data_IF_567073023813
#
_entry.id   IF_567073023813
#
_cell.length_a   1.000
_cell.length_b   1.000
_cell.length_c   1.000
_cell.angle_alpha   90.00
_cell.angle_beta   90.00
_cell.angle_gamma   90.00
#
_symmetry.space_group_name_H-M   'P 1'
#
loop_
_entity.id
_entity.type
_entity.pdbx_description
1 polymer ?
#
# COMPACT_ATOMS: atom_id res chain seq x y z
N UNK A 1 10.91 -0.58 0.92
CA UNK A 1 10.32 0.16 0.61
C UNK A 1 9.47 0.21 -0.70
N UNK A 2 8.29 0.58 -1.23
CA UNK A 2 7.48 0.29 -1.99
C UNK A 2 7.18 1.84 -1.90
N UNK A 3 7.45 2.63 -3.78
CA UNK A 3 6.77 3.77 -4.60
C UNK A 3 6.18 3.56 -5.09
N UNK A 4 5.10 4.11 -5.29
CA UNK A 4 4.24 3.86 -6.53
C UNK A 4 3.29 5.25 -7.11
N UNK A 5 3.40 5.55 -7.99
CA UNK A 5 3.07 6.96 -8.68
C UNK A 5 1.98 6.30 -9.37
N UNK A 6 0.52 7.28 -9.44
CA UNK A 6 -0.58 6.53 -9.95
C UNK A 6 -0.87 7.66 -11.25
N UNK A 7 -1.62 7.17 -12.20
CA UNK A 7 -1.70 8.12 -13.24
C UNK A 7 -1.92 9.77 -13.10
N UNK A 8 -2.33 9.87 -12.43
CA UNK A 8 -2.81 11.31 -11.75
C UNK A 8 -1.95 12.04 -11.00
N UNK A 9 -0.75 11.37 -11.03
CA UNK A 9 0.53 12.00 -10.19
C UNK A 9 0.62 11.93 -9.14
N UNK A 10 -0.16 11.20 -8.29
CA UNK A 10 0.02 11.02 -6.76
C UNK A 10 0.97 9.96 -6.54
N UNK A 11 1.96 10.16 -5.49
CA UNK A 11 3.06 9.33 -4.90
C UNK A 11 2.28 9.04 -3.25
N UNK A 12 2.38 7.55 -3.27
CA UNK A 12 2.12 6.88 -2.20
C UNK A 12 2.91 5.33 -2.20
N UNK A 13 2.93 4.55 -1.06
CA UNK A 13 3.22 3.67 -1.23
C UNK A 13 3.51 2.90 0.28
N UNK A 14 4.37 1.81 0.45
CA UNK A 14 4.18 1.15 2.17
C UNK A 14 5.66 0.61 1.83
N UNK A 15 6.03 0.47 3.25
CA UNK A 15 6.96 0.04 3.99
C UNK A 15 6.93 -1.82 4.33
N UNK A 16 7.59 -2.61 4.26
CA UNK A 16 7.44 -3.25 5.47
C UNK A 16 9.56 -4.03 5.52
N UNK A 17 9.48 -4.20 6.90
CA UNK A 17 10.75 -4.80 7.11
C UNK A 17 11.12 -6.30 6.53
N UNK A 18 10.04 -6.89 6.22
CA UNK A 18 10.38 -8.32 5.51
C UNK A 18 10.24 -8.24 4.34
N UNK A 19 11.26 -9.34 3.91
CA UNK A 19 11.71 -8.64 2.15
C UNK A 19 10.70 -10.07 1.34
N UNK A 20 10.00 -9.47 0.50
CA UNK A 20 9.29 -9.79 -0.41
C UNK A 20 9.73 -11.03 -0.91
N UNK A 21 8.51 -12.24 -0.82
CA UNK A 21 9.17 -13.71 -1.44
C UNK A 21 8.78 -14.29 -2.63
N UNK A 22 7.92 -13.70 -2.64
CA UNK A 22 6.59 -13.93 -3.75
C UNK A 22 6.27 -15.14 -3.51
N UNK A 23 6.03 -15.68 -2.19
CA UNK A 23 6.15 -17.58 -1.79
C UNK A 23 4.08 -17.90 -1.29
N UNK A 24 3.48 -18.38 -1.89
CA UNK A 24 2.32 -19.03 -1.46
C UNK A 24 1.12 -18.53 -0.66
N UNK A 25 1.25 -17.06 -0.98
CA UNK A 25 -0.15 -16.47 -0.62
C UNK A 25 0.18 -16.06 1.08
N UNK A 26 1.06 -16.36 1.47
CA UNK A 26 1.57 -16.45 2.85
C UNK A 26 1.32 -14.95 3.52
N UNK A 27 0.68 -14.86 4.52
CA UNK A 27 0.53 -13.21 5.55
C UNK A 27 1.85 -13.20 6.46
N UNK A 28 2.40 -12.08 6.58
CA UNK A 28 3.32 -12.08 7.18
C UNK A 28 3.68 -10.72 8.22
N UNK A 29 3.67 -11.45 9.74
CA UNK A 29 3.90 -10.60 10.49
C UNK A 29 4.94 -9.74 10.12
N UNK A 30 4.50 -8.32 10.68
CA UNK A 30 4.87 -7.19 10.69
C UNK A 30 4.46 -6.24 11.30
N UNK A 31 5.08 -5.55 12.76
CA UNK A 31 4.22 -4.54 13.83
C UNK A 31 5.16 -2.95 13.09
N UNK A 32 6.28 -3.24 12.35
CA UNK A 32 6.96 -1.94 11.65
C UNK A 32 6.04 -1.70 10.74
N UNK A 33 5.71 -1.89 9.76
CA UNK A 33 4.60 -2.00 8.99
C UNK A 33 3.79 -0.72 8.97
N UNK A 34 4.23 -0.50 7.38
CA UNK A 34 3.26 1.21 7.52
C UNK A 34 2.98 2.02 6.05
N UNK A 35 1.85 2.42 5.71
CA UNK A 35 1.59 2.43 4.53
C UNK A 35 1.88 4.37 4.45
N UNK A 36 2.24 4.77 3.34
CA UNK A 36 2.27 6.41 3.82
C UNK A 36 1.79 7.31 1.85
N UNK A 37 1.64 8.42 2.32
CA UNK A 37 1.30 9.13 1.12
C UNK A 37 2.72 10.50 1.03
N UNK A 38 2.94 10.60 -0.03
CA UNK A 38 3.67 11.87 -0.14
C UNK A 38 2.87 13.06 -1.18
N UNK A 39 2.05 12.67 -1.41
CA UNK A 39 1.50 13.85 -2.41
C UNK A 39 0.06 12.99 -2.73
N UNK A 40 -0.97 13.93 -2.31
CA UNK A 40 -2.84 13.20 -2.45
C UNK A 40 -3.68 14.60 -2.75
N UNK A 41 -4.56 13.92 -3.39
CA UNK A 41 -5.74 15.29 -3.80
C UNK A 41 -6.46 16.23 -3.01
N UNK A 42 -5.83 15.94 -1.40
CA UNK A 42 -6.39 16.66 0.15
C UNK A 42 -5.26 17.80 0.28
N UNK A 43 -3.89 17.82 -0.16
CA UNK A 43 -2.84 18.77 0.00
C UNK A 43 -2.78 18.67 1.36
N UNK A 44 -2.96 17.00 1.83
CA UNK A 44 -2.35 16.79 3.14
C UNK A 44 -0.65 16.70 3.09
N UNK A 45 -0.30 17.38 3.94
CA UNK A 45 1.48 16.63 4.46
C UNK A 45 1.55 15.17 3.97
N UNK A 46 3.00 15.01 3.80
CA UNK A 46 3.19 13.53 3.78
C UNK A 46 3.03 12.92 4.95
N UNK A 47 2.13 11.51 4.86
CA UNK A 47 1.67 11.15 5.96
C UNK A 47 1.91 9.73 6.06
N UNK A 48 2.25 9.53 7.37
CA UNK A 48 2.53 8.04 7.75
C UNK A 48 0.98 7.09 8.29
N UNK A 49 0.94 6.00 8.00
CA UNK A 49 -0.32 5.50 8.35
C UNK A 49 0.18 4.00 9.04
N UNK A 50 0.75 3.79 10.41
CA UNK A 50 1.15 2.60 11.12
C UNK A 50 0.02 1.32 11.19
N UNK A 51 0.81 0.44 10.57
CA UNK A 51 -0.46 -0.90 11.47
C UNK A 51 -1.26 -1.16 12.60
N UNK A 52 -2.20 -1.16 12.57
CA UNK A 52 -2.77 -1.61 13.98
C UNK A 52 -1.99 -2.31 14.71
N UNK A 53 -1.78 -2.58 15.88
CA UNK A 53 -0.80 -3.64 16.73
C UNK A 53 -1.71 -4.64 16.55
N UNK A 54 -3.11 -4.81 16.23
CA UNK A 54 -4.25 -5.76 16.26
C UNK A 54 -4.23 -6.75 14.84
N UNK A 55 -3.47 -6.54 14.12
CA UNK A 55 -3.44 -6.90 12.48
C UNK A 55 -1.89 -6.86 12.37
N UNK A 56 -1.27 -6.87 13.10
CA UNK A 56 0.44 -7.33 12.37
C UNK A 56 0.67 -8.71 12.10
N UNK A 57 -0.37 -9.82 12.36
CA UNK A 57 -0.02 -11.11 11.57
C UNK A 57 0.05 -10.89 10.28
N UNK A 58 -1.11 -10.13 9.65
CA UNK A 58 -1.68 -9.99 8.52
C UNK A 58 -0.97 -8.58 7.73
N UNK A 59 0.15 -7.95 8.32
CA UNK A 59 0.50 -6.79 7.80
C UNK A 59 0.76 -6.48 6.17
N UNK A 60 1.50 -7.98 6.14
CA UNK A 60 1.34 -8.06 4.19
C UNK A 60 1.57 -9.45 3.97
N UNK A 61 1.00 -9.42 2.56
CA UNK A 61 0.92 -10.78 2.03
C UNK A 61 1.52 -10.74 0.60
N UNK A 62 2.64 -12.13 0.80
CA UNK A 62 3.14 -12.31 -0.75
C UNK A 62 3.13 -13.52 -1.88
N UNK A 63 1.54 -13.41 -2.29
CA UNK A 63 1.28 -13.91 -2.95
C UNK A 63 2.02 -13.83 -4.24
N UNK A 64 2.13 -14.87 -5.27
CA UNK A 64 3.29 -14.37 -6.09
C UNK A 64 2.35 -13.72 -7.82
N UNK A 65 1.10 -14.04 -7.66
CA UNK A 65 0.09 -13.60 -8.92
C UNK A 65 -0.01 -11.59 -8.81
N UNK A 66 0.53 -10.91 -7.71
CA UNK A 66 0.47 -9.41 -7.13
C UNK A 66 1.40 -8.72 -7.22
N UNK A 67 1.42 -7.17 -6.91
CA UNK A 67 2.54 -6.89 -6.44
C UNK A 67 2.29 -6.58 -4.61
N UNK A 68 3.02 -5.86 -4.54
CA UNK A 68 2.94 -5.31 -2.89
C UNK A 68 1.51 -5.07 -2.62
N UNK A 69 1.30 -6.00 -1.46
CA UNK A 69 -0.30 -6.00 -0.89
C UNK A 69 0.03 -5.80 0.49
N UNK A 70 -0.72 -4.91 1.47
CA UNK A 70 -0.55 -4.50 2.70
C UNK A 70 -1.81 -4.32 2.85
N UNK A 71 -1.56 -5.20 4.12
CA UNK A 71 -2.98 -5.26 5.26
C UNK A 71 -4.00 -6.74 4.84
N UNK A 72 -4.71 -6.78 5.77
CA UNK A 72 -6.04 -8.05 6.06
C UNK A 72 -7.19 -7.07 4.90
N UNK A 73 -8.02 -7.33 3.72
CA UNK A 73 -8.85 -6.84 3.51
C UNK A 73 -8.29 -5.25 2.44
N UNK A 74 -7.00 -6.00 1.47
CA UNK A 74 -6.01 -4.58 1.25
C UNK A 74 -5.80 -3.16 1.54
N UNK A 75 -5.44 -2.58 2.53
CA UNK A 75 -5.38 -1.24 2.71
C UNK A 75 -4.58 -0.43 1.35
N UNK A 76 -3.96 -1.70 0.73
CA UNK A 76 -3.42 -1.03 -0.56
C UNK A 76 -2.73 -2.35 -0.98
N UNK A 77 -3.51 -2.43 -2.54
CA UNK A 77 -3.22 -3.80 -3.57
C UNK A 77 -2.55 -3.32 -4.91
N UNK A 78 -1.71 -3.44 -5.23
CA UNK A 78 -1.37 -3.51 -6.34
C UNK A 78 -1.34 -5.04 -7.18
N UNK A 79 -2.36 -5.02 -8.22
CA UNK A 79 -2.47 -5.41 -9.35
C UNK A 79 -1.03 -6.24 -9.91
N UNK A 80 -1.36 -7.47 -10.83
CA UNK A 80 -0.44 -7.32 -12.03
C UNK A 80 -0.77 -6.86 -13.11
N UNK A 81 0.22 -6.39 -14.32
CA UNK A 81 0.07 -5.43 -14.69
C UNK A 81 -0.64 -3.92 -14.97
N UNK A 82 -0.24 -3.43 -13.76
CA UNK A 82 -0.54 -2.46 -12.79
C UNK A 82 -0.67 -1.39 -13.33
N UNK A 83 0.27 -1.05 -14.44
CA UNK A 83 0.70 0.02 -15.82
C UNK A 83 -0.21 0.07 -16.86
N UNK A 84 -1.25 -0.92 -16.90
CA UNK A 84 -1.66 -0.91 -17.96
C UNK A 84 -3.24 -1.59 -17.66
N UNK A 85 -3.90 -1.42 -16.79
CA UNK A 85 -5.19 -1.85 -15.54
C UNK A 85 -5.36 -1.32 -14.62
N UNK A 86 -6.65 -0.94 -14.58
CA UNK A 86 -7.28 -0.35 -12.97
C UNK A 86 -7.82 -1.02 -12.24
N UNK A 87 -6.59 -1.92 -11.90
CA UNK A 87 -7.06 -3.23 -11.20
C UNK A 87 -6.22 -3.21 -9.97
N UNK A 88 -5.42 -2.11 -9.94
CA UNK A 88 -5.17 -2.35 -8.76
C UNK A 88 -6.23 -1.15 -7.17
N UNK A 89 -5.91 -1.16 -6.39
CA UNK A 89 -7.08 -0.50 -5.72
C UNK A 89 -6.50 -0.45 -3.87
N UNK A 90 -7.15 0.95 -3.15
CA UNK A 90 -6.84 0.98 -1.95
C UNK A 90 -8.32 0.41 -1.42
N UNK A 91 -8.75 -0.19 0.03
CA UNK A 91 -9.61 -0.25 0.71
C UNK A 91 -9.10 0.20 2.26
N UNK A 92 -8.50 1.20 2.43
CA UNK A 92 -8.07 1.81 3.58
C UNK A 92 -9.25 2.58 4.21
N UNK A 93 -9.61 2.61 6.18
CA UNK A 93 -8.47 1.77 6.38
C UNK A 93 -9.23 0.30 7.16
N UNK A 94 -8.30 -0.81 7.13
CA UNK A 94 -8.93 -1.84 7.70
C UNK A 94 -8.02 -2.33 8.62
N UNK A 95 -6.48 -2.67 8.42
CA UNK A 95 -5.19 -3.10 9.07
C UNK A 95 -4.34 -2.15 9.49
N UNK A 96 -4.18 -0.59 8.99
CA UNK A 96 -3.51 0.61 9.37
C UNK A 96 -4.48 1.68 9.36
N UNK A 97 -4.01 2.37 10.36
CA UNK A 97 -4.60 3.35 11.23
C UNK A 97 -4.86 4.07 10.56
N UNK A 98 -5.96 5.23 10.11
CA UNK A 98 -6.29 6.74 9.42
C UNK A 98 -5.89 7.19 10.36
N UNK A 99 -5.28 8.47 10.43
CA UNK A 99 -4.82 9.52 11.12
C UNK A 99 -5.89 10.96 10.61
N UNK A 100 -5.71 10.86 9.53
CA UNK A 100 -6.53 12.04 8.48
C UNK A 100 -7.93 12.10 8.59
N UNK A 101 -8.62 10.91 8.72
CA UNK A 101 -10.82 10.46 8.03
C UNK A 101 -10.57 10.88 7.33
N UNK A 102 -9.48 10.48 6.06
CA UNK A 102 -10.24 10.37 4.65
C UNK A 102 -10.57 9.01 4.19
N UNK A 103 -9.73 8.45 4.81
CA UNK A 103 -9.31 6.91 4.29
C UNK A 103 -9.24 6.12 3.15
N UNK A 104 -10.27 5.60 2.60
CA UNK A 104 -9.88 5.35 0.98
C UNK A 104 -9.60 6.82 -0.01
N UNK A 105 -10.14 7.60 0.57
CA UNK A 105 -9.63 9.07 -0.90
C UNK A 105 -8.60 9.90 -0.63
N UNK A 106 -7.79 9.15 0.64
CA UNK A 106 -6.25 10.01 0.89
C UNK A 106 -5.16 9.63 0.08
N UNK A 107 -5.70 8.42 -0.91
CA UNK A 107 -4.56 8.11 -1.66
C UNK A 107 -4.79 8.40 -2.88
N UNK A 108 -5.52 8.56 -3.78
CA UNK A 108 -5.69 8.79 -5.14
C UNK A 108 -7.36 9.87 -5.38
N UNK A 109 -7.87 9.60 -4.28
CA UNK A 109 -9.46 10.21 -4.43
C UNK A 109 -10.54 9.37 -5.19
N UNK A 110 -9.87 8.06 -5.18
CA UNK A 110 -10.76 7.51 -6.17
C UNK A 110 -10.45 5.50 -5.18
N UNK A 111 -10.94 4.88 -5.29
CA UNK A 111 -11.38 3.27 -4.93
C UNK A 111 -9.83 2.39 -5.40
N UNK A 112 -10.07 2.53 -7.67
CA UNK A 112 -8.99 1.92 -8.02
C UNK A 112 -8.08 2.94 -8.78
N UNK A 113 -6.89 2.39 -9.08
CA UNK A 113 -5.92 3.60 -9.88
C UNK A 113 -5.01 2.36 -10.43
N UNK A 114 -4.26 3.15 -11.84
CA UNK A 114 -3.38 2.36 -12.44
C UNK A 114 -2.50 3.16 -11.74
N UNK A 115 -1.26 2.23 -12.19
CA UNK A 115 0.18 2.93 -11.90
C UNK A 115 0.62 3.40 -12.85
N UNK A 116 1.71 4.30 -13.13
CA UNK A 116 2.40 4.86 -13.66
C UNK A 116 3.65 4.61 -13.95
N UNK A 117 4.30 4.58 -12.42
CA UNK A 117 5.92 4.00 -11.95
C UNK A 117 5.65 3.12 -11.13
N UNK A 118 6.68 2.47 -10.68
CA UNK A 118 6.80 1.62 -8.93
C UNK A 118 7.65 1.51 -9.06
N UNK A 119 8.65 2.19 -7.95
CA UNK A 119 10.24 1.18 -7.45
C UNK A 119 10.15 1.14 -5.92
N UNK A 120 10.85 0.12 -6.14
CA UNK A 120 11.24 -0.95 -5.01
C UNK A 120 12.86 -0.59 -4.36
N UNK A 121 12.56 -0.49 -3.14
CA UNK A 121 14.09 -0.12 -2.38
C UNK A 121 14.10 -1.18 -0.92
N UNK A 122 15.30 -1.90 -1.08
CA UNK A 122 15.50 -2.43 0.56
C UNK A 122 16.48 -1.45 1.28
N UNK A 123 16.27 -1.25 2.31
CA UNK A 123 17.25 -0.68 3.41
C UNK A 123 18.28 -1.63 3.72
N UNK A 124 19.39 -1.65 3.61
CA UNK A 124 20.48 -1.89 3.90
C UNK A 124 21.15 -2.20 5.41
#
# INVERSE_FOLDING_TARGET
MTIIQSNNNYLFGGYTAIPWTSEGGSWKNDNTAFIFTLTNPHNIPPTKYLINPDQTESAVNHHSSYGPYFGAGPDMYLANASNSNNSSYTNFPSSYVDTTGKGNNTFTGARNFTASDIEVFKLA
#
